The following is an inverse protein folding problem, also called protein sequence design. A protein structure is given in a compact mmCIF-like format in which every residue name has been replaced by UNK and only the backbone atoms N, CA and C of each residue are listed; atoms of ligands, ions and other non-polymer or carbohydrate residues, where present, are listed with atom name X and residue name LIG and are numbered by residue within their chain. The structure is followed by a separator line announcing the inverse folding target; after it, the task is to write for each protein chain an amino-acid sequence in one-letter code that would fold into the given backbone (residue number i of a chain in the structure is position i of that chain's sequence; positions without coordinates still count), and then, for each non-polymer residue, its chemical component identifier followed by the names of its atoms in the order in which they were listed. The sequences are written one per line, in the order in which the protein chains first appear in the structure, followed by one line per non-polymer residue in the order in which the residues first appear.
data_IF_584370574467
#
_entry.id   IF_584370574467
#
_cell.length_a   1.000
_cell.length_b   1.000
_cell.length_c   1.000
_cell.angle_alpha   90.00
_cell.angle_beta   90.00
_cell.angle_gamma   90.00
#
_symmetry.space_group_name_H-M   'P 1'
#
loop_
_entity.id
_entity.type
_entity.pdbx_description
1 polymer ?
#
# COMPACT_ATOMS: atom_id res chain seq x y z
N UNK A 1 19.36 35.62 20.77
CA UNK A 1 19.90 34.05 21.43
C UNK A 1 18.71 33.14 21.74
N UNK A 2 18.71 31.97 20.98
CA UNK A 2 17.85 30.98 21.16
C UNK A 2 18.74 30.00 20.41
N UNK A 3 19.12 28.48 21.39
CA UNK A 3 20.28 28.03 20.69
C UNK A 3 20.19 26.86 20.04
N UNK A 4 21.66 26.78 19.37
CA UNK A 4 21.97 25.68 18.99
C UNK A 4 21.58 24.02 19.45
N UNK A 5 20.77 23.58 18.94
CA UNK A 5 20.51 22.17 19.49
C UNK A 5 19.21 21.58 17.98
N UNK A 6 19.76 21.19 17.22
CA UNK A 6 19.71 20.27 16.69
C UNK A 6 20.15 19.20 15.87
N UNK A 7 21.13 18.19 16.48
CA UNK A 7 21.64 17.63 16.26
C UNK A 7 21.36 16.21 14.99
N UNK A 8 22.16 16.31 14.63
CA UNK A 8 22.01 15.41 13.47
C UNK A 8 21.22 13.95 13.87
N UNK A 9 19.92 13.69 13.31
CA UNK A 9 19.78 12.24 13.00
C UNK A 9 20.06 11.68 11.72
N UNK A 10 20.86 11.26 11.23
CA UNK A 10 21.63 10.28 10.43
C UNK A 10 20.74 8.82 10.62
N UNK A 11 19.59 8.75 9.24
CA UNK A 11 19.36 7.78 9.89
C UNK A 11 19.88 6.07 9.33
N UNK A 12 19.59 5.53 10.56
CA UNK A 12 19.81 4.08 11.08
C UNK A 12 20.19 3.21 9.62
N UNK A 13 21.11 2.94 9.29
CA UNK A 13 20.94 1.98 7.97
C UNK A 13 19.84 0.47 7.95
N UNK A 14 19.49 0.40 9.03
CA UNK A 14 18.17 -0.58 9.25
C UNK A 14 17.03 0.45 9.19
N UNK A 15 16.72 1.20 9.59
CA UNK A 15 15.60 2.37 9.28
C UNK A 15 15.31 2.23 7.77
N UNK A 16 16.78 2.55 6.67
CA UNK A 16 16.51 2.17 5.06
C UNK A 16 15.92 1.33 4.81
N UNK A 17 16.28 0.04 5.23
CA UNK A 17 15.35 -0.90 4.53
C UNK A 17 14.49 -1.15 4.59
N UNK A 18 14.02 -0.68 5.98
CA UNK A 18 12.19 -0.94 6.36
C UNK A 18 11.70 -0.25 5.49
N UNK A 19 12.26 1.23 5.17
CA UNK A 19 11.68 2.95 4.13
C UNK A 19 11.26 2.27 2.82
N UNK A 20 12.34 1.42 2.47
CA UNK A 20 12.22 0.81 0.97
C UNK A 20 10.78 -0.60 0.82
N UNK A 21 10.98 -1.15 1.80
CA UNK A 21 9.65 -2.11 1.88
C UNK A 21 8.43 -1.10 1.96
N UNK A 22 8.14 -0.57 3.11
CA UNK A 22 6.78 0.60 3.02
C UNK A 22 6.46 0.91 1.54
N UNK A 23 7.58 1.78 1.07
CA UNK A 23 7.37 2.43 -0.23
C UNK A 23 6.79 1.57 -1.62
N UNK A 24 7.75 0.22 -1.29
CA UNK A 24 7.12 -0.82 -2.14
C UNK A 24 6.28 -1.03 -2.27
N UNK A 25 5.51 -1.56 -0.81
CA UNK A 25 4.31 -2.03 -1.00
C UNK A 25 3.01 -1.42 -1.02
N UNK A 26 3.65 -0.05 -0.58
CA UNK A 26 2.46 1.20 -0.40
C UNK A 26 2.45 1.75 -2.97
N UNK A 27 3.18 1.60 -3.36
CA UNK A 27 3.02 1.30 -4.89
C UNK A 27 2.38 -0.21 -4.82
N UNK A 28 3.04 -0.95 -4.33
CA UNK A 28 2.08 -2.17 -5.03
C UNK A 28 0.68 -2.41 -4.73
N UNK A 29 0.42 -1.92 -3.40
CA UNK A 29 -1.37 -1.70 -3.53
C UNK A 29 -1.95 -1.11 -4.08
N UNK A 30 -1.36 0.64 -4.76
CA UNK A 30 -2.13 1.10 -5.34
C UNK A 30 -1.88 0.62 -6.97
N UNK A 31 -0.96 -0.15 -7.10
CA UNK A 31 -1.28 -0.97 -8.36
C UNK A 31 -1.90 -1.53 -8.31
N UNK A 32 -2.36 -2.75 -8.00
CA UNK A 32 -2.87 -4.28 -7.43
C UNK A 32 -4.52 -3.07 -7.60
N UNK A 33 -4.42 -2.46 -6.15
CA UNK A 33 -5.93 -1.63 -6.56
C UNK A 33 -6.72 -1.16 -8.03
N UNK A 34 -5.83 -0.96 -9.19
CA UNK A 34 -5.90 -0.30 -10.28
C UNK A 34 -6.21 -1.62 -10.92
N UNK A 35 -5.71 -2.43 -11.02
CA UNK A 35 -5.83 -3.72 -12.07
C UNK A 35 -7.12 -4.35 -11.47
N UNK A 36 -7.47 -4.65 -9.74
CA UNK A 36 -8.47 -5.07 -9.35
C UNK A 36 -9.91 -4.30 -9.51
N UNK A 37 -9.99 -2.92 -10.19
CA UNK A 37 -11.11 -2.12 -9.61
C UNK A 37 -11.14 -1.65 -10.93
N UNK A 38 -10.93 -2.02 -11.83
CA UNK A 38 -11.06 -1.51 -13.33
C UNK A 38 -12.28 -0.98 -13.91
N UNK A 39 -12.40 0.23 -14.10
CA UNK A 39 -13.18 0.90 -14.29
C UNK A 39 -14.10 1.11 -13.63
N UNK A 40 -14.20 0.77 -12.20
CA UNK A 40 -15.10 1.12 -11.10
C UNK A 40 -14.60 2.38 -10.36
N UNK A 41 -14.66 3.58 -10.70
CA UNK A 41 -14.28 4.96 -10.24
C UNK A 41 -14.79 4.60 -8.93
N UNK A 42 -15.58 4.51 -8.67
CA UNK A 42 -16.04 4.13 -6.86
C UNK A 42 -14.64 4.06 -6.24
N UNK A 43 -15.07 2.67 -6.68
CA UNK A 43 -14.38 1.44 -5.58
C UNK A 43 -12.92 2.03 -5.62
N UNK A 44 -12.04 2.66 -7.04
CA UNK A 44 -10.87 2.65 -7.38
C UNK A 44 -10.87 4.18 -6.27
N UNK A 45 -11.50 4.94 -6.24
CA UNK A 45 -11.47 6.11 -4.78
C UNK A 45 -11.83 5.59 -3.49
N UNK A 46 -12.59 4.97 -3.34
CA UNK A 46 -12.45 4.42 -1.74
C UNK A 46 -11.52 3.78 -1.78
N UNK A 47 -10.51 2.77 -2.54
CA UNK A 47 -9.24 2.24 -2.19
C UNK A 47 -8.12 3.01 -2.03
N UNK A 48 -8.10 4.48 -2.92
CA UNK A 48 -7.54 5.09 -2.46
C UNK A 48 -7.22 5.88 -1.50
N UNK A 49 -8.59 6.02 -0.77
CA UNK A 49 -8.73 6.86 0.29
C UNK A 49 -8.21 6.42 1.53
N UNK A 50 -8.48 4.62 1.41
CA UNK A 50 -8.82 3.80 2.79
C UNK A 50 -6.72 3.67 2.83
N UNK A 51 -5.83 3.61 1.40
CA UNK A 51 -4.41 3.79 1.26
C UNK A 51 -4.06 4.19 1.80
N UNK A 52 -4.46 5.35 1.43
CA UNK A 52 -3.56 6.96 1.67
C UNK A 52 -3.86 6.97 3.43
N UNK A 53 -5.08 6.58 3.98
CA UNK A 53 -5.57 6.99 5.01
C UNK A 53 -4.31 6.16 6.34
N UNK A 54 -4.22 4.88 5.99
CA UNK A 54 -3.68 4.09 7.11
C UNK A 54 -2.09 4.06 6.84
N UNK A 55 -1.74 4.75 5.75
CA UNK A 55 0.00 4.94 5.87
C UNK A 55 -0.05 6.26 5.96
N UNK A 56 -1.02 7.19 6.24
CA UNK A 56 -0.69 8.59 6.97
C UNK A 56 -1.05 7.95 8.84
N UNK A 57 -1.75 7.41 9.23
CA UNK A 57 -1.84 7.19 10.30
C UNK A 57 -0.66 6.77 11.09
N UNK A 58 0.04 5.47 10.18
CA UNK A 58 1.08 4.84 11.04
C UNK A 58 2.16 6.11 10.53
N UNK A 59 2.27 7.02 10.10
CA UNK A 59 3.41 7.51 9.51
C UNK A 59 4.24 7.62 10.66
N UNK A 60 3.70 8.35 12.05
CA UNK A 60 4.88 8.48 13.13
C UNK A 60 5.13 7.15 13.75
N UNK A 61 4.50 6.01 13.30
CA UNK A 61 5.03 5.29 14.55
C UNK A 61 6.57 4.34 14.42
N UNK A 62 7.56 4.41 15.57
CA UNK A 62 8.63 4.31 15.39
C UNK A 62 9.32 3.08 15.97
N UNK A 63 8.16 1.92 16.45
CA UNK A 63 8.39 1.11 17.02
C UNK A 63 8.64 0.23 15.68
N UNK A 64 9.84 -1.08 15.92
CA UNK A 64 10.18 -1.61 14.26
C UNK A 64 9.23 -2.37 14.41
N UNK A 65 8.89 -3.38 15.13
CA UNK A 65 8.39 -4.64 15.14
C UNK A 65 6.41 -4.61 14.86
N UNK A 66 5.92 -3.24 15.47
CA UNK A 66 4.78 -2.76 14.73
C UNK A 66 5.22 -2.09 12.71
N UNK A 67 6.19 -1.75 12.74
CA UNK A 67 6.34 -1.86 11.40
C UNK A 67 6.29 -3.09 10.41
N UNK A 68 6.76 -3.87 10.97
CA UNK A 68 6.89 -5.25 10.43
C UNK A 68 5.73 -5.77 10.32
N UNK A 69 5.22 -5.52 11.18
CA UNK A 69 3.30 -6.10 11.51
C UNK A 69 2.30 -5.46 10.65
N UNK A 70 2.99 -4.16 10.45
CA UNK A 70 2.20 -3.46 9.65
C UNK A 70 2.29 -3.73 8.11
N UNK A 71 3.80 -4.27 7.55
CA UNK A 71 3.88 -4.79 6.32
C UNK A 71 3.44 -5.84 6.16
N UNK A 72 3.92 -6.41 6.74
CA UNK A 72 3.07 -8.26 6.51
C UNK A 72 1.65 -8.07 6.40
N UNK A 73 0.88 -6.94 7.38
CA UNK A 73 -1.06 -7.05 7.15
C UNK A 73 -0.89 -6.78 5.81
N UNK A 74 -0.48 -5.68 5.37
CA UNK A 74 -0.62 -5.01 3.86
C UNK A 74 -0.17 -5.87 2.87
N UNK A 75 0.98 -6.60 2.86
CA UNK A 75 0.96 -7.93 2.02
C UNK A 75 -0.02 -8.81 1.44
N UNK A 76 -0.48 -9.26 3.12
CA UNK A 76 -1.62 -10.27 3.09
C UNK A 76 -2.78 -9.74 2.26
N UNK A 77 -3.01 -8.31 2.66
CA UNK A 77 -4.19 -7.40 2.02
C UNK A 77 -4.02 -7.22 0.21
N UNK A 78 -2.57 -6.91 -0.15
CA UNK A 78 -2.22 -7.19 -1.32
C UNK A 78 -2.74 -7.99 -1.96
N UNK A 79 -2.33 -9.27 -1.47
CA UNK A 79 -2.55 -10.91 -1.55
C UNK A 79 -4.07 -10.88 -2.00
N UNK A 80 -5.18 -10.52 -0.88
CA UNK A 80 -6.08 -10.56 -1.20
C UNK A 80 -6.58 -10.11 -1.98
N UNK A 81 -6.34 -8.75 -2.61
CA UNK A 81 -7.08 -7.70 -3.43
C UNK A 81 -6.82 -8.52 -4.59
N UNK A 82 -5.44 -8.80 -4.90
CA UNK A 82 -5.06 -10.37 -6.15
C UNK A 82 -6.05 -11.13 -6.40
N UNK A 83 -6.29 -11.97 -5.42
CA UNK A 83 -6.99 -13.44 -5.55
C UNK A 83 -8.40 -13.94 -5.30
N UNK A 84 -8.86 -12.34 -4.77
CA UNK A 84 -10.19 -13.06 -3.86
C UNK A 84 -11.63 -11.91 -4.78
N UNK A 85 -10.72 -10.53 -5.94
CA UNK A 85 -11.44 -9.89 -6.49
C UNK A 85 -11.13 -10.20 -8.20
N UNK A 86 -12.23 -10.91 -8.51
CA UNK A 86 -12.28 -11.35 -9.83
C UNK A 86 -13.11 -9.99 -10.74
N UNK A 87 -12.51 -9.79 -11.83
CA UNK A 87 -13.42 -9.03 -12.46
C UNK A 87 -13.84 -9.58 -13.56
N UNK A 88 -15.20 -9.26 -13.27
CA UNK A 88 -16.27 -9.93 -14.73
C UNK A 88 -15.60 -8.97 -15.71
N UNK A 89 -15.58 -9.17 -17.08
CA UNK A 89 -15.14 -8.60 -18.01
C UNK A 89 -16.42 -8.86 -18.93
N UNK A 90 -17.04 -7.95 -18.87
CA UNK A 90 -18.65 -8.12 -19.69
C UNK A 90 -18.26 -8.03 -20.94
N UNK A 91 -17.59 -9.08 -21.80
CA UNK A 91 -17.79 -8.92 -23.09
C UNK A 91 -18.97 -9.56 -24.06
N UNK A 92 -19.32 -8.86 -24.64
CA UNK A 92 -21.11 -8.93 -25.26
C UNK A 92 -20.98 -9.94 -26.22
N UNK A 93 -20.16 -11.01 -25.92
CA UNK A 93 -20.29 -12.78 -26.14
C UNK A 93 -19.61 -13.69 -25.17
N UNK A 94 -20.33 -14.08 -24.61
CA UNK A 94 -20.53 -15.23 -23.18
C UNK A 94 -19.70 -15.78 -22.87
N UNK A 95 -18.17 -14.97 -22.83
CA UNK A 95 -16.90 -15.68 -22.40
C UNK A 95 -16.24 -14.81 -21.24
N UNK A 96 -16.40 -14.93 -20.03
CA UNK A 96 -15.47 -14.15 -18.95
C UNK A 96 -14.18 -14.09 -19.38
N UNK A 97 -13.06 -13.24 -19.74
CA UNK A 97 -11.65 -13.82 -19.66
C UNK A 97 -10.95 -13.11 -18.47
N UNK A 98 -10.19 -13.72 -17.68
CA UNK A 98 -9.22 -13.18 -16.54
C UNK A 98 -8.06 -12.21 -17.21
N UNK A 99 -7.25 -11.61 -16.62
CA UNK A 99 -6.25 -10.97 -17.23
C UNK A 99 -4.82 -11.66 -16.75
N UNK A 100 -4.48 -11.71 -18.23
CA UNK A 100 -2.82 -12.76 -17.97
C UNK A 100 -2.45 -12.75 -16.74
#
# INVERSE_FOLDING_TARGET
MWPLQLRSRRPTLQGSRRFVQVLQLFKTLHRTRQQVFKNDARALEAARIKINEEFKCNKSETSPKKIEELIKIGSDVELILRTSVIQGIHTDHNTLRTPP
#
